data_IF_189779953462
#
_entry.id   IF_189779953462
#
_cell.length_a   1.000
_cell.length_b   1.000
_cell.length_c   1.000
_cell.angle_alpha   90.00
_cell.angle_beta   90.00
_cell.angle_gamma   90.00
#
_symmetry.space_group_name_H-M   'P 1'
#
loop_
_entity.id
_entity.type
_entity.pdbx_description
1 polymer ?
#
# COMPACT_ATOMS: atom_id res chain seq x y z
N UNK A 1 -8.93 17.73 5.10
CA UNK A 1 -9.62 16.59 3.68
C UNK A 1 -8.51 15.27 3.42
N UNK A 2 -8.73 13.98 3.35
CA UNK A 2 -8.51 12.85 2.89
C UNK A 2 -8.18 12.87 1.57
N UNK A 3 -7.53 12.95 0.72
CA UNK A 3 -7.70 12.47 -0.12
C UNK A 3 -6.92 10.76 -1.15
N UNK A 4 -7.76 10.61 -1.81
CA UNK A 4 -7.07 9.08 -2.44
C UNK A 4 -5.85 9.20 -2.41
N UNK A 5 -5.13 7.82 -2.60
CA UNK A 5 -3.94 8.45 -3.29
C UNK A 5 -3.60 6.37 -3.49
N UNK A 6 -2.98 6.41 -4.04
CA UNK A 6 -2.71 4.81 -4.91
C UNK A 6 -0.96 4.64 -4.60
N UNK A 7 -0.68 3.17 -4.12
CA UNK A 7 0.78 2.77 -4.14
C UNK A 7 0.88 1.80 -4.74
N UNK A 8 2.14 1.56 -4.67
CA UNK A 8 2.52 -0.25 -5.46
C UNK A 8 3.18 -0.63 -4.34
N UNK A 9 3.15 -2.06 -4.23
CA UNK A 9 3.62 -2.60 -3.27
C UNK A 9 5.38 -3.08 -3.80
N UNK A 10 6.13 -2.32 -3.61
CA UNK A 10 7.80 -2.38 -3.43
C UNK A 10 8.33 -3.46 -3.50
N UNK A 11 8.14 -4.17 -2.23
CA UNK A 11 8.68 -5.10 -1.54
C UNK A 11 8.26 -5.21 -0.13
N UNK A 12 8.29 -6.71 0.41
CA UNK A 12 7.53 -6.91 1.69
C UNK A 12 9.03 -7.47 2.52
N UNK A 13 8.82 -6.79 3.96
CA UNK A 13 10.17 -7.25 4.69
C UNK A 13 9.93 -7.62 5.86
N UNK A 14 9.45 -8.99 6.37
CA UNK A 14 9.07 -8.96 7.45
C UNK A 14 7.61 -8.73 7.61
N UNK A 15 7.30 -7.86 8.94
CA UNK A 15 5.88 -7.63 8.91
C UNK A 15 5.52 -6.78 8.40
N UNK A 16 6.43 -6.06 7.40
CA UNK A 16 5.89 -4.59 6.79
C UNK A 16 6.30 -4.46 5.41
N UNK A 17 4.98 -3.97 4.73
CA UNK A 17 5.55 -3.70 3.35
C UNK A 17 6.17 -1.88 2.96
N UNK A 18 6.80 -2.34 2.33
CA UNK A 18 7.42 -1.29 1.80
C UNK A 18 6.76 -0.47 0.07
N UNK A 19 5.60 0.67 0.18
CA UNK A 19 4.73 1.08 -0.66
C UNK A 19 5.23 2.46 -1.45
N UNK A 20 5.10 2.27 -2.79
CA UNK A 20 5.61 3.85 -3.57
C UNK A 20 4.13 4.21 -3.86
N UNK A 21 4.50 5.69 -3.62
CA UNK A 21 3.21 6.66 -3.97
C UNK A 21 3.49 6.96 -5.23
N UNK A 22 2.72 7.67 -5.97
CA UNK A 22 2.42 7.90 -6.94
C UNK A 22 4.11 9.37 -7.35
N UNK A 23 4.69 9.60 -6.43
CA UNK A 23 6.18 10.14 -6.42
C UNK A 23 6.85 9.69 -6.26
N UNK A 24 6.76 8.07 -6.05
CA UNK A 24 7.98 7.43 -6.36
C UNK A 24 9.11 6.99 -4.91
N UNK A 25 7.65 8.23 -3.54
CA UNK A 25 8.37 7.93 -2.46
C UNK A 25 7.61 7.12 -1.95
N UNK A 26 8.85 6.49 -0.60
CA UNK A 26 8.44 5.09 0.05
C UNK A 26 7.94 5.26 1.21
N UNK A 27 7.02 4.75 1.76
CA UNK A 27 5.85 4.45 2.98
C UNK A 27 6.02 3.12 3.31
N UNK A 28 6.18 2.94 4.78
CA UNK A 28 6.73 1.63 5.61
C UNK A 28 5.54 1.67 6.01
N UNK A 29 4.57 0.52 6.11
CA UNK A 29 3.72 0.09 6.57
C UNK A 29 3.16 -1.11 6.97
N UNK A 30 3.02 -1.66 8.44
CA UNK A 30 2.51 -2.96 8.60
C UNK A 30 1.33 -3.49 7.52
N UNK A 31 2.18 -4.61 7.39
CA UNK A 31 1.47 -5.09 6.89
C UNK A 31 -0.24 -6.17 7.22
N UNK A 32 -0.24 -5.89 8.97
CA UNK A 32 -1.61 -6.38 9.60
C UNK A 32 -2.38 -5.26 9.07
N UNK A 33 -2.11 -3.99 8.38
CA UNK A 33 -2.87 -3.18 8.61
C UNK A 33 -3.05 -3.02 7.21
N UNK A 34 -2.95 -4.02 6.04
CA UNK A 34 -3.26 -4.47 4.38
C UNK A 34 -4.20 -4.94 4.23
N UNK A 35 -4.83 -5.03 2.74
CA UNK A 35 -6.14 -6.53 2.96
C UNK A 35 -5.27 -7.63 2.56
N UNK A 36 -5.53 -9.00 2.77
CA UNK A 36 -5.26 -9.94 2.59
C UNK A 36 -5.18 -10.23 1.13
N UNK A 37 -3.70 -11.13 1.17
CA UNK A 37 -3.49 -11.11 -0.25
C UNK A 37 -2.23 -9.95 -1.17
N UNK A 38 -2.35 -9.18 -0.52
CA UNK A 38 -1.23 -8.26 -0.58
C UNK A 38 0.52 -9.02 -0.92
N UNK A 39 0.90 -8.59 -2.66
CA UNK A 39 2.14 -9.20 -2.86
C UNK A 39 2.97 -8.15 -3.04
N UNK A 40 4.07 -8.52 -3.17
CA UNK A 40 4.96 -7.61 -4.45
C UNK A 40 4.41 -7.24 -6.17
N UNK A 41 4.21 -6.25 -6.00
CA UNK A 41 3.61 -4.92 -7.15
C UNK A 41 2.33 -5.56 -7.23
N UNK A 42 1.99 -5.74 -5.79
CA UNK A 42 -0.14 -5.18 -6.01
C UNK A 42 -0.25 -4.02 -5.95
N UNK A 43 -0.85 -3.64 -6.80
CA UNK A 43 -1.68 -1.89 -6.34
C UNK A 43 -2.22 -1.44 -5.52
N UNK A 44 -2.45 -0.68 -4.68
CA UNK A 44 -3.48 -0.38 -3.59
C UNK A 44 -4.32 0.77 -3.97
N UNK A 45 -4.99 0.93 -3.51
CA UNK A 45 -5.32 2.29 -3.50
C UNK A 45 -6.43 2.67 -1.76
N UNK A 46 -5.83 3.71 -1.61
CA UNK A 46 -5.98 4.73 -0.35
C UNK A 46 -7.23 5.39 -0.25
N UNK A 47 -8.10 5.03 0.87
CA UNK A 47 -9.02 6.33 0.93
C UNK A 47 -10.16 5.99 1.62
N UNK A 48 -10.61 7.00 2.44
CA UNK A 48 -11.19 6.95 4.00
C UNK A 48 -10.72 6.01 5.19
N UNK A 49 -9.24 6.40 5.01
CA UNK A 49 -8.38 5.19 5.92
C UNK A 49 -8.64 4.07 5.94
N UNK A 50 -8.69 3.79 4.41
CA UNK A 50 -8.95 1.81 3.72
C UNK A 50 -7.72 1.83 3.04
N UNK A 51 -7.42 0.68 3.09
CA UNK A 51 -6.91 0.41 1.68
C UNK A 51 -7.38 -0.80 1.59
N UNK A 52 -7.54 -0.62 0.04
CA UNK A 52 -8.02 -1.72 -1.05
C UNK A 52 -7.05 -2.12 -1.95
N UNK A 53 -7.21 -3.23 -2.43
CA UNK A 53 -6.62 -3.75 -3.79
C UNK A 53 -7.15 -3.42 -4.83
N UNK A 54 -6.17 -2.66 -6.01
CA UNK A 54 -7.14 -2.52 -7.33
C UNK A 54 -6.46 -3.47 -8.39
N UNK A 55 -7.73 -3.83 -8.66
CA UNK A 55 -7.32 -5.45 -9.67
C UNK A 55 -7.40 -4.76 -11.14
#
# INVERSE_FOLDING_TARGET
MLEPHDYTVKRIEGEYAILLNEENEELFIAMALLPSGVDIGTRLHYEMMEYTIVE
#
